data_IF_759968173451
#
_entry.id   IF_759968173451
#
_cell.length_a   1.000
_cell.length_b   1.000
_cell.length_c   1.000
_cell.angle_alpha   90.00
_cell.angle_beta   90.00
_cell.angle_gamma   90.00
#
_symmetry.space_group_name_H-M   'P 1'
#
loop_
_entity.id
_entity.type
_entity.pdbx_description
1 polymer ?
#
# COMPACT_ATOMS: atom_id res chain seq x y z
N UNK A 1 4.13 -11.61 -7.64
CA UNK A 1 4.45 -10.58 -8.22
C UNK A 1 5.85 -10.47 -8.09
N UNK A 2 6.83 -11.60 -8.25
CA UNK A 2 8.49 -11.64 -8.10
C UNK A 2 8.99 -10.75 -9.55
N UNK A 3 8.61 -11.27 -10.51
CA UNK A 3 8.77 -10.74 -11.84
C UNK A 3 8.76 -8.96 -12.18
N UNK A 4 7.69 -8.53 -11.53
CA UNK A 4 7.00 -7.33 -12.04
C UNK A 4 8.06 -6.30 -10.90
N UNK A 5 8.18 -7.01 -9.37
CA UNK A 5 8.83 -6.35 -8.25
C UNK A 5 10.49 -6.10 -8.83
N UNK A 6 10.86 -6.69 -9.65
CA UNK A 6 12.31 -6.34 -10.09
C UNK A 6 12.95 -5.36 -10.99
N UNK A 7 11.40 -4.88 -11.71
CA UNK A 7 11.36 -3.99 -13.22
C UNK A 7 10.23 -2.72 -12.32
N UNK A 8 10.05 -2.92 -11.35
CA UNK A 8 8.74 -2.03 -11.19
C UNK A 8 9.22 -0.78 -11.46
N UNK A 9 10.20 -0.25 -10.63
CA UNK A 9 10.67 1.06 -10.91
C UNK A 9 10.79 1.71 -12.35
N UNK A 10 11.58 0.89 -13.11
CA UNK A 10 11.73 1.20 -14.50
C UNK A 10 9.72 1.34 -15.52
N UNK A 11 9.25 0.37 -15.15
CA UNK A 11 7.85 0.02 -15.69
C UNK A 11 7.13 1.09 -15.65
N UNK A 12 7.02 1.51 -13.92
CA UNK A 12 6.46 3.17 -13.20
C UNK A 12 6.75 4.30 -14.07
N UNK A 13 7.76 4.38 -13.83
CA UNK A 13 8.29 5.85 -14.91
C UNK A 13 8.00 6.26 -16.64
N UNK A 14 8.37 4.71 -17.34
CA UNK A 14 7.95 4.58 -18.27
C UNK A 14 6.42 4.71 -18.84
N UNK A 15 5.24 4.53 -17.85
CA UNK A 15 4.13 4.49 -17.96
C UNK A 15 3.39 5.42 -17.36
N UNK A 16 4.39 6.48 -16.53
CA UNK A 16 3.81 7.54 -16.42
C UNK A 16 4.40 8.64 -17.48
N UNK A 17 4.90 8.22 -17.70
CA UNK A 17 6.00 9.34 -19.12
C UNK A 17 4.81 9.64 -20.13
N UNK A 18 4.59 8.44 -20.33
CA UNK A 18 3.38 7.69 -21.30
C UNK A 18 2.34 8.08 -21.56
N UNK A 19 1.83 7.75 -20.34
CA UNK A 19 0.76 8.42 -19.86
C UNK A 19 0.18 9.76 -19.08
N UNK A 20 1.54 10.25 -18.88
CA UNK A 20 0.99 11.96 -17.84
C UNK A 20 0.32 11.77 -16.91
N UNK A 21 -0.08 10.45 -16.43
CA UNK A 21 -0.59 10.37 -14.74
C UNK A 21 -0.26 9.39 -14.25
N UNK A 22 -0.34 9.90 -12.57
CA UNK A 22 0.45 9.01 -11.72
C UNK A 22 -0.30 7.10 -11.60
N UNK A 23 0.69 6.41 -11.48
CA UNK A 23 0.07 5.01 -11.68
C UNK A 23 0.59 4.20 -10.97
N UNK A 24 -0.26 3.18 -10.21
CA UNK A 24 0.59 2.22 -9.14
C UNK A 24 0.22 1.25 -9.69
N UNK A 25 0.93 -0.23 -9.07
CA UNK A 25 0.72 -1.57 -9.53
C UNK A 25 0.92 -2.37 -8.41
N UNK A 26 -0.29 -3.14 -8.41
CA UNK A 26 -1.26 -4.16 -7.44
C UNK A 26 -1.15 -5.52 -7.99
N UNK A 27 -0.76 -6.40 -7.30
CA UNK A 27 -1.24 -7.42 -7.58
C UNK A 27 -2.70 -8.37 -7.24
N UNK A 28 -3.75 -8.71 -7.94
CA UNK A 28 -4.75 -9.16 -7.49
C UNK A 28 -4.87 -10.66 -6.63
N UNK A 29 -5.11 -10.04 -5.44
CA UNK A 29 -5.11 -11.02 -4.31
C UNK A 29 -6.43 -11.50 -3.73
N UNK A 30 -6.76 -12.63 -3.72
CA UNK A 30 -7.92 -12.94 -3.32
C UNK A 30 -8.24 -13.25 -1.69
N UNK A 31 -9.77 -12.95 -0.84
CA UNK A 31 -9.62 -12.85 0.10
C UNK A 31 -10.73 -14.17 0.40
N UNK A 32 -10.14 -15.02 1.17
CA UNK A 32 -11.39 -16.47 1.70
C UNK A 32 -11.67 -15.71 3.32
N UNK A 33 -13.17 -16.03 3.06
CA UNK A 33 -14.08 -15.81 4.65
C UNK A 33 -13.85 -17.14 5.33
N UNK A 34 -14.19 -16.98 6.22
CA UNK A 34 -14.03 -17.95 7.52
C UNK A 34 -14.96 -19.23 7.65
N UNK A 35 -16.42 -18.38 7.14
CA UNK A 35 -17.42 -19.44 7.56
C UNK A 35 -18.09 -19.59 5.96
N UNK A 36 -16.64 -19.95 5.22
CA UNK A 36 -17.48 -20.37 3.64
C UNK A 36 -17.74 -22.05 3.90
N UNK A 37 -18.77 -22.66 3.43
CA UNK A 37 -19.52 -23.89 3.71
C UNK A 37 -19.06 -24.58 2.45
N UNK A 38 -18.66 -24.55 1.16
CA UNK A 38 -18.26 -25.16 0.46
C UNK A 38 -16.48 -24.89 0.28
N UNK A 39 -15.63 -25.67 1.24
CA UNK A 39 -14.56 -25.53 1.29
C UNK A 39 -13.79 -26.52 0.11
N UNK A 40 -12.83 -26.10 -0.73
CA UNK A 40 -11.67 -27.01 -1.06
C UNK A 40 -10.24 -27.10 -0.02
N UNK A 41 -10.59 -26.03 1.00
CA UNK A 41 -9.70 -26.15 1.76
C UNK A 41 -10.43 -25.97 3.54
N UNK A 42 -9.57 -26.58 4.41
CA UNK A 42 -10.18 -26.94 5.61
C UNK A 42 -9.49 -26.09 6.41
N UNK A 43 -9.02 -25.41 6.38
CA UNK A 43 -8.44 -24.11 7.22
C UNK A 43 -7.94 -23.35 5.78
N UNK A 44 -7.95 -21.87 6.90
CA UNK A 44 -7.76 -20.43 5.74
C UNK A 44 -6.20 -20.49 5.56
N UNK A 45 -5.80 -20.30 4.82
CA UNK A 45 -4.28 -20.08 4.36
C UNK A 45 -3.83 -18.57 5.45
N UNK A 46 -2.73 -18.40 5.95
CA UNK A 46 -2.77 -16.88 6.38
C UNK A 46 -2.86 -15.86 5.25
N UNK A 47 -1.75 -16.23 4.51
CA UNK A 47 -1.74 -15.14 2.99
C UNK A 47 -3.22 -15.20 2.20
N UNK A 48 -4.43 -15.55 2.64
CA UNK A 48 -5.51 -15.38 1.84
C UNK A 48 -6.80 -14.65 3.18
N UNK A 49 -5.78 -14.55 4.06
CA UNK A 49 -6.58 -13.49 5.37
C UNK A 49 -6.88 -12.07 4.60
N UNK A 50 -8.12 -11.18 5.10
CA UNK A 50 -8.91 -10.15 4.85
C UNK A 50 -7.50 -9.18 5.21
N UNK A 51 -6.84 -9.34 6.91
CA UNK A 51 -5.54 -8.47 7.33
C UNK A 51 -4.24 -8.46 6.76
N UNK A 52 -4.08 -10.06 5.73
CA UNK A 52 -2.73 -9.99 5.08
C UNK A 52 -2.66 -9.83 4.19
N UNK A 53 -4.09 -9.38 2.84
CA UNK A 53 -4.32 -8.83 2.17
C UNK A 53 -4.35 -7.86 1.92
N UNK A 54 -4.50 -6.83 3.18
CA UNK A 54 -4.76 -5.26 3.44
C UNK A 54 -3.23 -4.68 3.25
N UNK A 55 -2.49 -5.90 4.42
CA UNK A 55 -1.36 -5.29 4.51
C UNK A 55 -0.35 -5.27 3.27
N UNK A 56 -0.24 -6.51 2.29
CA UNK A 56 0.42 -6.60 1.00
C UNK A 56 -0.36 -6.00 0.50
N UNK A 57 -1.35 -5.18 0.44
CA UNK A 57 -1.78 -4.15 -0.82
C UNK A 57 -1.14 -2.93 -0.45
N UNK A 58 -1.36 -2.31 0.54
CA UNK A 58 -0.32 -1.60 1.10
C UNK A 58 1.10 -1.20 0.63
N UNK A 59 1.75 -2.60 0.56
CA UNK A 59 3.01 -2.25 0.19
C UNK A 59 3.21 -2.15 -1.43
N UNK A 60 2.34 -2.78 -1.96
CA UNK A 60 1.97 -2.68 -3.35
C UNK A 60 2.08 -1.21 -3.89
N UNK A 61 1.03 -0.78 -3.12
CA UNK A 61 0.79 0.74 -3.46
C UNK A 61 1.87 1.54 -3.72
N UNK A 62 2.63 1.77 -1.99
CA UNK A 62 4.08 2.33 -1.86
C UNK A 62 4.70 2.42 -2.39
N UNK A 63 5.46 0.77 -3.56
CA UNK A 63 6.28 0.39 -4.46
C UNK A 63 6.74 1.88 -5.24
N UNK A 64 8.15 2.03 -4.93
CA UNK A 64 9.31 1.17 -5.03
C UNK A 64 9.89 1.40 -3.38
N UNK A 65 8.97 2.45 -2.64
CA UNK A 65 9.04 2.90 -1.35
C UNK A 65 9.00 1.92 -0.17
N UNK A 66 9.69 1.71 0.67
CA UNK A 66 9.52 1.06 2.20
C UNK A 66 8.71 1.58 3.29
N UNK A 67 8.04 0.73 3.50
CA UNK A 67 7.12 1.13 4.82
C UNK A 67 8.34 1.46 6.00
N UNK A 68 8.60 2.19 6.74
CA UNK A 68 9.28 2.50 7.92
C UNK A 68 8.66 1.71 9.18
N UNK A 69 7.06 2.03 9.32
CA UNK A 69 5.99 2.31 10.22
C UNK A 69 4.53 2.13 9.94
N UNK A 70 4.08 1.24 10.54
CA UNK A 70 2.46 1.48 10.81
C UNK A 70 1.78 1.87 11.78
N UNK A 71 1.16 2.74 11.86
CA UNK A 71 0.53 3.33 13.04
C UNK A 71 -0.85 3.25 12.77
N UNK A 72 -1.82 2.76 13.97
CA UNK A 72 -3.38 2.79 14.30
C UNK A 72 -3.88 3.95 15.17
N UNK A 73 -4.19 5.24 14.81
CA UNK A 73 -5.36 6.13 15.30
C UNK A 73 -6.69 5.90 15.70
N UNK A 74 -6.86 5.81 16.78
CA UNK A 74 -8.11 5.88 16.78
C UNK A 74 -9.01 6.97 17.45
N UNK A 75 -9.41 7.24 16.87
CA UNK A 75 -10.63 8.60 16.91
C UNK A 75 -11.36 8.51 18.05
N UNK A 76 -11.77 10.04 18.57
CA UNK A 76 -13.10 9.66 19.62
C UNK A 76 -14.55 9.12 19.06
N UNK A 77 -14.60 8.99 18.24
CA UNK A 77 -15.81 8.76 17.16
C UNK A 77 -15.56 6.97 17.01
N UNK A 78 -14.62 6.64 17.22
CA UNK A 78 -13.95 4.76 16.85
C UNK A 78 -13.46 4.97 15.81
N UNK A 79 -13.57 5.63 14.62
CA UNK A 79 -12.82 5.83 13.41
C UNK A 79 -11.33 5.10 13.62
N UNK A 80 -10.92 4.28 12.97
CA UNK A 80 -9.39 3.98 12.94
C UNK A 80 -8.60 4.77 11.45
N UNK A 81 -7.94 5.64 11.77
CA UNK A 81 -7.07 6.40 10.54
C UNK A 81 -5.79 5.41 10.89
N UNK A 82 -5.16 4.93 9.96
CA UNK A 82 -3.59 4.26 9.38
C UNK A 82 -2.85 5.46 9.24
N UNK A 83 -1.81 5.53 9.98
CA UNK A 83 -0.79 6.42 9.64
C UNK A 83 0.60 5.67 9.53
N UNK A 84 1.23 5.87 8.24
CA UNK A 84 1.76 5.42 7.76
C UNK A 84 3.35 6.01 7.43
N UNK A 85 4.00 5.58 7.78
CA UNK A 85 5.46 6.20 7.86
C UNK A 85 6.44 5.61 6.86
N UNK A 86 6.79 6.45 5.81
CA UNK A 86 7.76 5.77 4.12
C UNK A 86 8.75 6.44 5.04
N UNK A 87 9.98 5.54 4.24
CA UNK A 87 11.43 5.95 4.19
C UNK A 87 11.72 7.57 3.31
N UNK A 88 12.52 8.14 4.14
CA UNK A 88 13.16 9.19 3.68
C UNK A 88 14.03 9.72 2.61
N UNK A 89 14.83 8.04 1.94
CA UNK A 89 15.84 8.00 1.22
C UNK A 89 15.59 8.30 -0.28
N UNK A 90 14.04 7.89 -0.54
CA UNK A 90 12.94 8.45 -1.91
C UNK A 90 12.50 9.74 -1.63
N UNK A 91 12.71 10.47 -0.73
CA UNK A 91 12.16 11.94 -0.40
C UNK A 91 12.93 12.87 -2.16
N UNK A 92 14.26 12.57 -2.25
CA UNK A 92 15.00 13.08 -3.38
C UNK A 92 14.78 12.38 -4.97
N UNK A 93 14.53 11.31 -5.22
CA UNK A 93 14.41 10.88 -6.63
C UNK A 93 13.07 10.76 -6.84
N UNK A 94 11.76 10.73 -7.08
CA UNK A 94 10.63 10.32 -7.56
C UNK A 94 9.42 11.23 -7.12
N UNK A 95 9.70 12.46 -6.29
CA UNK A 95 8.43 13.65 -6.13
C UNK A 95 7.57 12.97 -5.70
N UNK A 96 7.81 12.30 -4.48
CA UNK A 96 6.69 11.19 -3.79
C UNK A 96 5.61 12.31 -2.98
N UNK A 97 5.59 12.83 -2.49
CA UNK A 97 5.03 14.16 -2.10
C UNK A 97 3.90 14.68 -2.71
N UNK A 98 4.10 14.56 -3.66
CA UNK A 98 2.84 15.10 -4.71
C UNK A 98 2.00 13.37 -4.88
N UNK A 99 2.35 12.56 -4.82
CA UNK A 99 1.99 10.91 -4.80
C UNK A 99 1.17 10.71 -3.72
N UNK A 100 1.72 11.62 -2.54
CA UNK A 100 1.05 10.21 -1.18
C UNK A 100 -0.51 10.75 -1.30
N UNK A 101 -0.95 11.74 -2.08
CA UNK A 101 -2.41 11.54 -1.83
C UNK A 101 -3.07 10.74 -2.78
N UNK A 102 -2.17 10.79 -3.72
CA UNK A 102 -3.20 9.54 -4.69
C UNK A 102 -3.18 7.92 -4.08
N UNK A 103 -2.16 7.99 -3.45
CA UNK A 103 -1.79 6.43 -2.54
C UNK A 103 -2.75 6.56 -1.57
N UNK A 104 -3.32 7.28 -0.81
CA UNK A 104 -4.29 7.45 0.00
C UNK A 104 -5.80 7.10 -0.47
N UNK A 105 -5.85 7.89 -1.50
CA UNK A 105 -7.24 7.51 -2.37
C UNK A 105 -7.31 6.56 -3.28
N UNK A 106 -6.05 5.61 -3.37
CA UNK A 106 -6.21 4.63 -4.16
C UNK A 106 -6.41 3.36 -2.73
N UNK A 107 -5.75 3.36 -1.99
CA UNK A 107 -6.04 2.57 -0.81
C UNK A 107 -7.82 2.55 0.07
N UNK A 108 -7.74 3.81 -0.09
CA UNK A 108 -9.54 4.14 0.22
C UNK A 108 -10.41 3.48 -0.63
N UNK A 109 -10.06 3.77 -2.14
CA UNK A 109 -11.23 2.88 -2.99
C UNK A 109 -11.18 1.44 -2.73
N UNK A 110 -9.79 0.96 -3.00
CA UNK A 110 -9.98 -0.80 -2.86
C UNK A 110 -10.58 -1.19 -1.25
N UNK A 111 -9.99 -0.72 -0.08
CA UNK A 111 -10.25 -1.49 0.85
C UNK A 111 -11.42 -0.43 1.77
N UNK A 112 -11.95 0.62 1.60
CA UNK A 112 -12.60 1.57 2.25
C UNK A 112 -12.23 1.81 3.55
N UNK A 113 -10.71 1.86 4.12
CA UNK A 113 -10.18 2.29 5.28
C UNK A 113 -9.62 3.60 4.66
N UNK A 114 -8.99 4.69 6.07
CA UNK A 114 -8.27 5.75 5.35
C UNK A 114 -7.00 5.90 6.17
N UNK A 115 -6.57 6.47 5.31
CA UNK A 115 -4.98 6.20 5.25
C UNK A 115 -4.04 7.63 5.08
N UNK A 116 -2.91 8.03 5.74
CA UNK A 116 -2.61 9.29 5.65
C UNK A 116 -0.88 8.35 5.79
N UNK A 117 -0.36 9.36 4.37
CA UNK A 117 1.25 8.74 4.24
C UNK A 117 1.79 10.28 5.20
N UNK A 118 3.05 9.58 5.32
CA UNK A 118 3.74 10.72 6.12
C UNK A 118 5.29 10.22 6.02
N UNK A 119 6.27 11.06 5.81
CA UNK A 119 7.68 11.31 5.43
C UNK A 119 8.05 11.91 6.79
N UNK A 120 9.30 10.71 7.51
CA UNK A 120 9.88 11.28 8.86
C UNK A 120 10.33 12.67 8.27
N UNK A 121 10.43 13.57 9.65
CA UNK A 121 11.10 14.16 9.63
C UNK A 121 12.48 14.17 9.45
N UNK A 122 13.69 14.96 8.74
CA UNK A 122 14.74 15.03 8.40
C UNK A 122 15.67 15.61 9.78
N UNK A 123 15.75 14.54 10.69
CA UNK A 123 16.26 14.40 11.79
C UNK A 123 18.34 15.22 11.55
N UNK A 124 18.23 16.21 10.92
CA UNK A 124 19.53 16.61 10.76
C UNK A 124 20.20 17.07 12.51
N UNK A 125 21.68 16.37 13.00
CA UNK A 125 21.88 16.48 13.44
C UNK A 125 23.51 16.98 12.95
#
# INVERSE_FOLDING_TARGET
>A
MTYVKKIHKKLISEIEKKTKKYVVIVAKRETLKANQKNKKFKIIPRSRTLKHVYEAMLEDIVAPSEIIGQRISMNTDGKRLYKIILDSKERQRDNIEDKLHSFAAVYKAITKRDVVFSLPPTNEK
#
